data_IF_157190602416
#
_entry.id   IF_157190602416
#
_cell.length_a   1.000
_cell.length_b   1.000
_cell.length_c   1.000
_cell.angle_alpha   90.00
_cell.angle_beta   90.00
_cell.angle_gamma   90.00
#
_symmetry.space_group_name_H-M   'P 1'
#
loop_
_entity.id
_entity.type
_entity.pdbx_description
1 polymer ?
#
# COMPACT_ATOMS: atom_id res chain seq x y z
N UNK A 1 30.49 -47.70 -23.62
CA UNK A 1 29.73 -46.93 -24.68
C UNK A 1 29.66 -45.40 -23.49
N UNK A 2 30.86 -44.69 -23.97
CA UNK A 2 31.01 -43.58 -23.56
C UNK A 2 30.09 -41.96 -23.77
N UNK A 3 29.42 -41.22 -22.66
CA UNK A 3 28.56 -40.49 -23.33
C UNK A 3 28.98 -39.35 -24.24
N UNK A 4 28.71 -39.21 -25.16
CA UNK A 4 29.46 -37.87 -25.79
C UNK A 4 29.68 -36.49 -24.98
N UNK A 5 30.77 -35.97 -24.54
CA UNK A 5 30.65 -34.34 -23.89
C UNK A 5 29.84 -33.51 -24.57
N UNK A 6 29.53 -33.35 -25.57
CA UNK A 6 28.59 -32.53 -26.08
C UNK A 6 27.10 -33.13 -25.57
N UNK A 7 26.90 -34.13 -25.10
CA UNK A 7 25.43 -34.39 -24.64
C UNK A 7 25.57 -33.74 -22.94
N UNK A 8 26.50 -34.03 -22.28
CA UNK A 8 26.77 -33.37 -20.98
C UNK A 8 26.68 -32.21 -21.16
N UNK A 9 27.10 -30.78 -22.06
CA UNK A 9 27.17 -29.91 -21.95
C UNK A 9 26.01 -29.05 -22.51
N UNK A 10 24.83 -30.20 -23.15
CA UNK A 10 23.60 -29.66 -23.51
C UNK A 10 22.99 -29.34 -22.51
N UNK A 11 22.93 -30.55 -21.44
CA UNK A 11 22.07 -30.98 -20.60
C UNK A 11 22.41 -29.51 -19.48
N UNK A 12 23.28 -29.18 -19.07
CA UNK A 12 24.18 -28.00 -18.41
C UNK A 12 23.45 -26.72 -18.79
N UNK A 13 23.56 -26.56 -19.96
CA UNK A 13 23.11 -25.24 -20.39
C UNK A 13 21.35 -25.37 -20.47
N UNK A 14 20.94 -26.44 -20.89
CA UNK A 14 19.47 -26.38 -20.05
C UNK A 14 18.97 -26.05 -19.13
N UNK A 15 19.75 -26.14 -17.87
CA UNK A 15 19.69 -26.26 -16.80
C UNK A 15 19.41 -24.53 -16.13
N UNK A 16 19.89 -23.97 -16.73
CA UNK A 16 20.49 -22.62 -16.49
C UNK A 16 19.25 -21.62 -16.66
N UNK A 17 18.65 -21.68 -17.63
CA UNK A 17 16.99 -21.13 -17.39
C UNK A 17 16.35 -21.16 -15.94
N UNK A 18 17.19 -20.65 -15.02
CA UNK A 18 16.01 -20.02 -13.82
C UNK A 18 15.36 -18.93 -14.29
N UNK A 19 14.55 -18.81 -14.84
CA UNK A 19 13.32 -17.58 -15.19
C UNK A 19 13.44 -16.78 -14.27
N UNK A 20 14.10 -15.85 -14.56
CA UNK A 20 13.74 -14.52 -13.54
C UNK A 20 12.33 -14.39 -13.72
N UNK A 21 11.46 -14.98 -12.33
CA UNK A 21 10.01 -14.26 -12.33
C UNK A 21 10.00 -12.46 -12.32
N UNK A 22 9.42 -12.45 -13.83
CA UNK A 22 8.72 -11.41 -14.47
C UNK A 22 7.59 -10.97 -13.06
N UNK A 23 7.65 -10.90 -12.29
CA UNK A 23 6.31 -9.83 -11.69
C UNK A 23 5.07 -9.20 -12.56
N UNK A 24 3.75 -9.19 -12.57
CA UNK A 24 2.90 -8.70 -13.32
C UNK A 24 2.93 -7.50 -12.99
N UNK A 25 1.71 -6.73 -13.27
CA UNK A 25 1.27 -4.90 -12.91
C UNK A 25 0.48 -4.97 -12.08
N UNK A 26 -0.50 -6.66 -12.00
CA UNK A 26 -1.01 -6.98 -10.67
C UNK A 26 -0.36 -6.85 -9.35
N UNK A 27 0.36 -8.05 -9.50
CA UNK A 27 1.48 -8.01 -8.13
C UNK A 27 1.95 -6.72 -7.93
N UNK A 28 2.62 -5.76 -8.70
CA UNK A 28 3.18 -4.30 -8.62
C UNK A 28 1.96 -3.58 -7.52
N UNK A 29 1.20 -3.94 -8.54
CA UNK A 29 0.04 -3.01 -7.80
C UNK A 29 -0.85 -2.98 -6.44
N UNK A 30 -0.41 -4.45 -6.18
CA UNK A 30 -0.67 -5.00 -4.91
C UNK A 30 -0.06 -4.48 -3.51
N UNK A 31 1.34 -4.43 -3.79
CA UNK A 31 2.39 -4.06 -3.18
C UNK A 31 2.55 -2.30 -3.33
N UNK A 32 2.19 -1.92 -4.24
CA UNK A 32 1.98 -0.30 -4.59
C UNK A 32 1.01 0.19 -3.44
N UNK A 33 -0.47 -0.90 -3.74
CA UNK A 33 -1.65 -0.22 -2.52
C UNK A 33 -1.34 -0.72 -1.41
N UNK A 34 -0.84 -1.50 -1.04
CA UNK A 34 -0.23 -1.96 0.93
C UNK A 34 0.39 -1.00 1.17
N UNK A 35 1.49 -0.42 0.33
CA UNK A 35 2.57 0.46 1.17
C UNK A 35 2.05 1.42 0.95
N UNK A 36 0.93 2.18 0.21
CA UNK A 36 0.11 3.67 0.18
C UNK A 36 -0.58 3.27 1.85
N UNK A 37 -1.49 2.00 1.91
CA UNK A 37 -2.35 2.39 2.98
C UNK A 37 -1.36 2.33 4.20
N UNK A 38 -0.26 1.88 4.07
CA UNK A 38 0.57 1.54 5.05
C UNK A 38 0.91 3.39 5.86
N UNK A 39 1.51 3.53 4.65
CA UNK A 39 2.46 4.90 4.86
C UNK A 39 1.49 6.31 5.17
N UNK A 40 0.50 5.87 4.88
CA UNK A 40 -0.78 7.06 4.79
C UNK A 40 -1.16 7.02 7.08
N UNK A 41 -1.30 5.45 6.97
CA UNK A 41 -1.94 5.33 8.58
C UNK A 41 -0.62 5.82 9.31
N UNK A 42 0.79 5.37 8.97
CA UNK A 42 1.80 5.89 9.96
C UNK A 42 1.91 7.35 9.41
N UNK A 43 1.52 7.97 8.91
CA UNK A 43 1.69 9.45 9.14
C UNK A 43 0.40 10.21 9.91
N UNK A 44 -0.93 9.29 9.56
CA UNK A 44 -1.96 10.24 10.68
C UNK A 44 -1.62 9.70 11.58
N UNK A 45 -0.58 8.80 12.50
CA UNK A 45 -0.30 8.30 13.67
C UNK A 45 0.48 9.50 13.88
N UNK A 46 1.74 9.82 13.44
CA UNK A 46 2.57 10.91 13.51
C UNK A 46 1.63 12.16 14.23
N UNK A 47 0.54 12.71 13.59
CA UNK A 47 0.39 13.84 13.85
C UNK A 47 -0.67 13.74 14.79
N UNK A 48 -1.04 12.78 15.57
CA UNK A 48 -1.96 12.74 16.41
C UNK A 48 -3.70 13.31 16.74
N UNK A 49 -4.39 12.65 17.24
CA UNK A 49 -5.43 13.11 17.40
C UNK A 49 -6.08 14.21 17.67
N UNK A 50 -4.84 15.21 18.51
CA UNK A 50 -5.48 16.60 19.25
C UNK A 50 -5.24 17.67 18.79
N UNK A 51 -5.09 17.29 17.41
CA UNK A 51 -4.54 18.84 16.05
C UNK A 51 -6.16 18.47 15.81
N UNK A 52 -6.73 19.79 16.12
CA UNK A 52 -8.07 20.47 15.58
C UNK A 52 -7.80 21.60 14.31
N UNK A 53 -8.71 21.63 13.12
CA UNK A 53 -8.62 22.63 12.13
C UNK A 53 -9.77 22.94 12.38
N UNK A 54 -10.06 24.52 12.09
CA UNK A 54 -11.47 24.94 11.67
C UNK A 54 -12.11 24.38 10.32
N UNK A 55 -12.71 23.91 10.08
CA UNK A 55 -13.53 23.81 8.54
C UNK A 55 -14.94 24.32 8.28
N UNK A 56 -14.93 25.16 6.99
CA UNK A 56 -16.01 24.83 6.38
C UNK A 56 -15.96 27.04 6.13
N UNK A 57 -17.24 27.19 5.60
CA UNK A 57 -17.27 27.86 5.15
C UNK A 57 -17.93 29.49 6.58
N UNK A 58 -17.92 30.90 6.19
CA UNK A 58 -18.23 31.82 7.11
C UNK A 58 -19.94 31.88 7.23
N UNK A 59 -20.35 31.02 8.08
CA UNK A 59 -21.78 30.88 8.41
C UNK A 59 -21.90 31.56 9.68
N UNK A 60 -23.01 32.37 9.65
CA UNK A 60 -23.25 33.40 10.84
C UNK A 60 -24.59 32.74 11.03
N UNK A 61 -24.19 32.61 12.76
CA UNK A 61 -25.45 32.41 13.68
C UNK A 61 -26.42 33.14 13.70
N UNK A 62 -27.67 33.21 14.09
CA UNK A 62 -28.75 34.18 14.29
C UNK A 62 -28.21 35.81 15.30
N UNK A 63 -27.13 35.62 16.07
CA UNK A 63 -26.42 37.06 16.52
C UNK A 63 -25.87 37.78 16.12
N UNK A 64 -25.07 37.03 14.67
CA UNK A 64 -24.39 37.90 13.51
C UNK A 64 -22.75 36.98 14.24
N UNK A 65 -22.55 36.19 15.06
CA UNK A 65 -21.14 35.71 15.01
C UNK A 65 -20.70 34.43 14.11
N UNK A 66 -20.25 34.94 13.36
CA UNK A 66 -19.23 33.19 12.49
C UNK A 66 -18.71 32.28 13.05
N UNK A 67 -19.61 31.17 12.95
CA UNK A 67 -19.72 29.94 13.35
C UNK A 67 -18.72 28.90 12.16
N UNK A 68 -17.61 28.59 12.62
CA UNK A 68 -16.67 27.52 12.37
C UNK A 68 -17.20 25.73 12.61
N UNK A 69 -17.14 24.68 11.66
CA UNK A 69 -16.81 23.82 12.49
C UNK A 69 -15.58 23.38 12.93
N UNK A 70 -15.51 22.79 13.59
CA UNK A 70 -14.23 21.85 14.34
C UNK A 70 -13.97 20.91 14.27
N UNK A 71 -12.95 20.27 13.59
CA UNK A 71 -12.96 18.77 13.35
C UNK A 71 -11.27 18.53 13.31
N UNK A 72 -10.73 17.47 13.95
CA UNK A 72 -9.32 17.02 13.68
C UNK A 72 -8.69 16.96 12.33
N UNK A 73 -7.93 17.61 12.56
CA UNK A 73 -6.93 17.64 11.23
C UNK A 73 -6.64 16.58 10.23
N UNK A 74 -6.30 15.46 11.06
CA UNK A 74 -6.23 13.84 10.23
C UNK A 74 -7.13 13.46 9.89
N UNK A 75 -8.48 14.06 9.91
CA UNK A 75 -9.82 13.78 9.17
C UNK A 75 -10.07 14.75 8.36
N UNK A 76 -9.89 15.95 8.24
CA UNK A 76 -9.91 16.95 7.06
C UNK A 76 -9.87 16.44 5.92
N UNK A 77 -10.31 16.99 4.96
CA UNK A 77 -10.44 16.37 3.33
C UNK A 77 -8.92 17.30 2.35
N UNK A 78 -8.71 18.38 3.08
CA UNK A 78 -7.70 18.84 3.07
C UNK A 78 -6.76 18.28 2.98
N UNK A 79 -6.40 17.84 4.24
CA UNK A 79 -5.32 16.85 5.35
C UNK A 79 -5.06 15.57 4.18
N UNK A 80 -5.98 14.92 4.24
CA UNK A 80 -5.85 13.38 3.71
C UNK A 80 -5.63 13.67 1.79
N UNK A 81 -6.17 14.68 1.32
CA UNK A 81 -6.00 14.77 0.24
C UNK A 81 -4.41 15.34 -0.45
N UNK A 82 -4.18 16.14 0.31
CA UNK A 82 -2.06 16.47 0.61
C UNK A 82 -1.68 15.47 0.87
N UNK A 83 -1.89 14.29 2.13
CA UNK A 83 -1.51 13.19 2.43
C UNK A 83 -1.45 12.02 1.38
N UNK A 84 -2.06 11.83 0.14
CA UNK A 84 -2.49 11.12 -0.82
C UNK A 84 -1.37 11.28 -1.52
N UNK A 85 -1.15 13.12 -1.85
CA UNK A 85 -0.24 13.01 -2.95
C UNK A 85 1.62 13.08 -2.13
N UNK A 86 1.43 13.47 -1.07
CA UNK A 86 3.10 13.39 -0.57
C UNK A 86 3.30 11.68 -0.16
N UNK A 87 2.35 10.60 -0.11
CA UNK A 87 2.42 9.40 0.05
C UNK A 87 3.29 8.97 -1.43
N UNK A 88 2.43 9.06 -2.11
CA UNK A 88 2.77 9.04 -3.72
C UNK A 88 4.42 9.26 -4.17
N UNK A 89 4.48 10.92 -3.85
CA UNK A 89 6.09 11.20 -3.76
C UNK A 89 6.85 10.32 -2.66
N UNK A 90 6.87 9.80 -1.90
CA UNK A 90 7.61 8.84 -1.00
C UNK A 90 7.69 7.42 -1.49
N UNK A 91 6.72 7.08 -2.54
CA UNK A 91 7.16 5.66 -3.63
C UNK A 91 8.66 5.72 -4.37
N UNK A 92 8.94 7.20 -4.54
CA UNK A 92 10.88 7.14 -4.76
C UNK A 92 11.69 6.85 -4.46
N UNK A 93 11.38 6.75 -3.13
CA UNK A 93 12.42 5.67 -2.06
C UNK A 93 12.27 4.89 -2.09
N UNK A 94 11.14 4.02 -2.74
CA UNK A 94 11.12 2.36 -2.56
C UNK A 94 11.43 1.71 -4.22
N UNK A 95 11.91 0.42 -3.86
CA UNK A 95 12.81 -0.28 -4.33
C UNK A 95 11.47 -1.83 -4.70
N UNK A 96 11.58 -2.26 -5.98
CA UNK A 96 11.06 -3.41 -6.17
C UNK A 96 12.26 -4.80 -5.58
N UNK A 97 11.64 -5.68 -5.06
CA UNK A 97 13.04 -6.78 -4.50
C UNK A 97 11.98 -7.93 -4.30
N UNK A 98 13.06 -8.96 -4.42
CA UNK A 98 12.46 -10.16 -4.51
C UNK A 98 12.96 -10.79 -3.22
N UNK A 99 11.84 -11.24 -2.40
CA UNK A 99 12.49 -12.27 -0.94
C UNK A 99 13.39 -13.21 -1.19
N UNK A 100 14.87 -13.56 -0.90
CA UNK A 100 15.47 -14.89 -0.91
C UNK A 100 15.11 -16.31 -0.42
N UNK A 101 14.14 -15.46 0.77
CA UNK A 101 13.73 -17.14 1.78
C UNK A 101 12.34 -17.60 1.02
N UNK A 102 11.25 -16.37 0.31
CA UNK A 102 10.08 -16.80 -0.07
C UNK A 102 10.21 -16.55 -1.30
N UNK A 103 10.93 -15.83 -2.63
CA UNK A 103 10.43 -15.89 -3.66
C UNK A 103 9.74 -14.66 -4.26
N UNK A 104 8.72 -14.50 -3.14
CA UNK A 104 8.03 -13.27 -3.55
C UNK A 104 8.34 -11.88 -3.44
N UNK A 105 7.84 -11.40 -4.26
CA UNK A 105 7.91 -9.67 -4.84
C UNK A 105 7.03 -8.71 -3.59
N UNK A 106 8.05 -7.62 -2.97
CA UNK A 106 8.18 -7.12 -2.01
C UNK A 106 8.70 -5.62 -2.42
N UNK A 107 7.89 -4.67 -1.69
CA UNK A 107 8.48 -3.78 -1.98
C UNK A 107 10.03 -2.87 -0.71
N UNK A 108 10.72 -2.32 -0.15
CA UNK A 108 11.38 -1.56 0.60
C UNK A 108 11.61 -0.06 0.44
N UNK A 109 11.64 0.55 1.41
CA UNK A 109 12.85 1.69 1.62
C UNK A 109 13.74 1.00 0.68
N UNK A 110 15.00 2.15 -0.01
CA UNK A 110 16.09 2.00 -0.10
C UNK A 110 17.22 2.38 0.74
N UNK A 111 16.42 3.51 1.44
CA UNK A 111 17.44 3.90 2.60
C UNK A 111 16.56 4.36 4.01
N UNK A 112 16.93 4.03 4.87
CA UNK A 112 16.10 4.05 5.95
C UNK A 112 17.16 5.26 7.21
N UNK A 113 16.69 6.11 7.50
CA UNK A 113 17.36 6.89 8.82
C UNK A 113 18.79 7.35 8.29
N UNK A 114 18.99 8.02 6.38
CA UNK A 114 20.00 7.97 6.16
C UNK A 114 21.13 6.63 5.52
N UNK A 115 21.04 5.57 6.11
CA UNK A 115 21.44 4.37 5.86
C UNK A 115 20.79 3.34 4.99
N UNK A 116 21.93 2.63 4.31
CA UNK A 116 20.80 1.38 3.52
C UNK A 116 19.98 0.66 4.34
N UNK A 117 18.58 0.13 3.65
CA UNK A 117 18.35 -0.66 4.59
C UNK A 117 18.56 -1.81 4.54
N UNK A 118 18.59 -2.26 6.00
CA UNK A 118 19.33 -3.39 6.66
C UNK A 118 18.46 -4.80 6.00
N UNK A 119 17.62 -4.79 5.30
CA UNK A 119 16.80 -6.34 4.59
C UNK A 119 17.18 -6.14 3.36
N UNK A 120 18.63 -5.77 2.66
CA UNK A 120 18.90 -5.41 1.85
C UNK A 120 20.03 -6.49 1.54
N UNK A 121 20.06 -7.13 2.76
CA UNK A 121 21.27 -8.28 2.95
C UNK A 121 20.03 -9.98 2.42
N UNK A 122 18.60 -9.41 2.74
CA UNK A 122 18.01 -10.38 2.21
C UNK A 122 17.08 -10.77 1.41
N UNK A 123 17.33 -9.67 0.84
CA UNK A 123 16.38 -9.57 -0.88
C UNK A 123 17.69 -9.80 -1.94
N UNK A 124 16.64 -9.72 -3.32
CA UNK A 124 17.54 -9.60 -4.53
C UNK A 124 16.68 -8.17 -5.36
N UNK A 125 17.34 -7.11 -5.83
CA UNK A 125 16.72 -5.84 -6.35
C UNK A 125 16.46 -6.58 -7.66
N UNK A 126 15.05 -6.30 -7.96
CA UNK A 126 14.49 -6.36 -9.42
C UNK A 126 14.59 -5.33 -10.40
N UNK A 127 15.71 -5.97 -11.43
CA UNK A 127 16.17 -5.24 -12.37
C UNK A 127 15.28 -5.20 -13.47
N UNK A 128 14.34 -3.94 -13.33
CA UNK A 128 13.29 -3.57 -14.17
C UNK A 128 14.07 -2.64 -15.26
N UNK A 129 13.57 -2.17 -16.11
CA UNK A 129 13.77 -1.29 -17.31
C UNK A 129 13.54 0.03 -17.33
N UNK A 130 12.71 0.52 -15.81
CA UNK A 130 12.14 1.66 -15.18
C UNK A 130 13.22 2.25 -14.14
N UNK A 131 13.69 1.21 -13.32
CA UNK A 131 14.78 1.53 -12.43
C UNK A 131 13.33 2.04 -10.90
N UNK A 132 12.57 1.36 -10.77
CA UNK A 132 11.01 1.49 -10.02
C UNK A 132 10.78 3.20 -10.24
N UNK A 133 10.72 4.00 -11.45
CA UNK A 133 9.92 4.97 -11.48
C UNK A 133 8.74 4.70 -11.88
N UNK A 134 8.37 3.76 -12.15
CA UNK A 134 6.50 3.13 -11.96
C UNK A 134 6.08 2.87 -10.92
N UNK A 135 7.13 2.95 -9.75
CA UNK A 135 5.86 2.92 -8.44
C UNK A 135 5.53 4.01 -8.25
N UNK A 136 6.18 5.59 -8.36
CA UNK A 136 4.82 6.50 -8.14
C UNK A 136 3.89 6.83 -8.63
N UNK A 137 3.76 5.93 -10.21
CA UNK A 137 2.68 6.18 -11.43
C UNK A 137 1.48 5.31 -11.05
N UNK A 138 2.00 3.87 -10.49
CA UNK A 138 1.03 3.25 -9.79
C UNK A 138 0.36 3.79 -8.49
N UNK A 139 0.76 4.28 -7.41
CA UNK A 139 0.49 5.18 -7.04
C UNK A 139 -0.48 6.07 -7.35
N UNK A 140 -0.40 7.05 -7.81
CA UNK A 140 -1.46 7.81 -8.47
C UNK A 140 -2.59 7.59 -8.99
N UNK A 141 -2.10 6.36 -9.98
CA UNK A 141 -3.15 5.26 -10.66
C UNK A 141 -4.50 4.83 -9.75
N UNK A 142 -3.63 4.41 -8.14
CA UNK A 142 -4.26 3.71 -7.20
C UNK A 142 -5.18 4.93 -6.44
N UNK A 143 -4.56 5.67 -5.96
CA UNK A 143 -5.17 7.30 -5.90
C UNK A 143 -6.38 7.23 -6.66
N UNK A 144 -6.37 7.90 -7.86
CA UNK A 144 -7.15 8.31 -8.82
C UNK A 144 -8.66 7.51 -8.16
N UNK A 145 -8.39 6.12 -8.38
CA UNK A 145 -9.37 5.20 -8.65
C UNK A 145 -10.26 4.66 -6.67
N UNK A 146 -8.96 5.04 -5.67
CA UNK A 146 -9.39 4.62 -4.44
C UNK A 146 -9.69 5.95 -3.52
N UNK A 147 -9.76 7.28 -3.93
CA UNK A 147 -9.64 8.48 -3.09
C UNK A 147 -10.87 8.55 -2.14
N UNK A 148 -12.37 8.10 -2.92
CA UNK A 148 -13.00 7.91 -2.23
C UNK A 148 -13.50 6.82 -0.75
N UNK A 149 -13.30 5.90 -1.09
CA UNK A 149 -12.95 4.82 0.02
C UNK A 149 -11.53 5.41 0.89
N UNK A 150 -10.55 5.77 0.57
CA UNK A 150 -9.46 6.25 1.34
C UNK A 150 -9.93 7.22 1.96
N UNK A 151 -10.59 8.24 1.55
CA UNK A 151 -11.23 9.50 2.51
C UNK A 151 -12.27 9.10 3.24
N UNK A 152 -13.26 8.07 3.18
CA UNK A 152 -14.17 7.61 4.12
C UNK A 152 -13.73 6.74 4.96
N UNK A 153 -11.90 5.63 4.54
CA UNK A 153 -12.07 5.13 5.67
C UNK A 153 -11.02 5.77 6.87
N UNK A 154 -10.73 6.86 6.66
CA UNK A 154 -9.50 7.40 7.22
C UNK A 154 -10.38 8.78 7.94
N UNK A 155 -11.53 9.37 7.21
CA UNK A 155 -12.80 10.40 8.38
C UNK A 155 -13.32 9.43 9.41
N UNK A 156 -13.77 8.15 9.40
CA UNK A 156 -14.41 7.52 10.00
C UNK A 156 -13.44 7.35 11.51
N UNK A 157 -14.39 7.35 12.51
CA UNK A 157 -14.14 7.28 13.98
C UNK A 157 -12.97 6.26 14.56
N UNK A 158 -12.88 5.33 14.13
CA UNK A 158 -12.09 3.82 13.47
C UNK A 158 -11.34 3.64 12.32
N UNK A 159 -10.23 3.28 12.68
CA UNK A 159 -9.53 3.17 11.12
C UNK A 159 -9.76 1.45 11.49
N UNK A 160 -10.24 1.15 10.21
CA UNK A 160 -10.04 -0.55 10.71
C UNK A 160 -8.87 -0.96 10.49
N UNK A 161 -8.66 -2.60 11.25
CA UNK A 161 -7.53 -3.11 10.78
C UNK A 161 -6.85 -3.85 9.82
N UNK A 162 -8.33 -4.11 9.09
CA UNK A 162 -7.89 -4.76 7.50
C UNK A 162 -8.13 -3.68 6.57
N UNK A 163 -7.84 -2.13 6.86
CA UNK A 163 -8.26 -1.54 5.64
C UNK A 163 -7.33 -1.99 4.23
N UNK A 164 -6.37 -2.76 4.71
CA UNK A 164 -5.20 -3.02 3.44
C UNK A 164 -6.28 -3.86 2.57
N UNK A 165 -7.13 -5.08 2.98
CA UNK A 165 -7.87 -6.01 2.52
C UNK A 165 -8.92 -5.39 1.90
N UNK A 166 -9.24 -4.56 2.11
CA UNK A 166 -10.63 -3.63 2.37
C UNK A 166 -10.22 -3.03 0.69
N UNK A 167 -9.40 -1.88 0.80
CA UNK A 167 -9.02 -1.52 -0.34
C UNK A 167 -8.30 -2.15 -1.32
N UNK A 168 -7.53 -2.97 -0.85
CA UNK A 168 -6.56 -3.48 -2.24
C UNK A 168 -7.27 -4.98 -2.81
N UNK A 169 -7.87 -4.89 -2.13
CA UNK A 169 -8.38 -7.11 -2.46
C UNK A 169 -10.01 -6.54 -2.78
N UNK A 170 -10.66 -6.08 -1.50
CA UNK A 170 -12.02 -5.60 -2.21
C UNK A 170 -12.73 -4.98 -2.92
N UNK A 171 -11.87 -3.56 -2.83
CA UNK A 171 -12.40 -2.50 -3.50
C UNK A 171 -11.40 -2.11 -4.86
N UNK A 172 -10.06 -2.59 -4.32
CA UNK A 172 -9.16 -2.50 -5.32
C UNK A 172 -9.13 -3.47 -6.47
N UNK A 173 -9.45 -4.40 -6.40
CA UNK A 173 -9.08 -5.98 -6.76
C UNK A 173 -7.58 -6.23 -7.49
N UNK A 174 -7.21 -5.55 -6.60
CA UNK A 174 -4.86 -5.77 -7.14
C UNK A 174 -4.30 -6.73 -6.07
N UNK A 175 -5.05 -7.41 -5.22
CA UNK A 175 -4.58 -8.31 -4.64
C UNK A 175 -4.95 -9.48 -4.40
N UNK A 176 -5.10 -10.84 -4.71
CA UNK A 176 -5.92 -12.03 -4.20
C UNK A 176 -5.28 -12.51 -2.50
N UNK A 177 -5.68 -11.65 -1.56
CA UNK A 177 -5.50 -12.06 -0.53
C UNK A 177 -6.83 -12.84 0.26
N UNK A 178 -6.82 -13.35 1.13
CA UNK A 178 -8.11 -14.38 2.16
C UNK A 178 -9.13 -13.52 2.25
N UNK A 179 -9.89 -13.98 1.66
CA UNK A 179 -11.51 -12.77 2.72
C UNK A 179 -11.02 -12.75 4.21
N UNK A 180 -11.47 -11.74 5.04
CA UNK A 180 -11.79 -11.57 6.64
C UNK A 180 -12.81 -12.17 7.36
N UNK A 181 -12.10 -13.74 7.83
CA UNK A 181 -13.06 -14.32 8.44
C UNK A 181 -13.87 -13.08 9.49
N UNK A 182 -15.36 -12.96 9.47
CA UNK A 182 -16.12 -12.50 10.23
C UNK A 182 -16.69 -13.69 10.49
N UNK A 183 -16.37 -13.74 12.44
CA UNK A 183 -17.45 -14.44 13.22
C UNK A 183 -18.71 -13.99 12.81
N UNK A 184 -19.24 -15.29 12.26
CA UNK A 184 -20.65 -15.22 12.08
C UNK A 184 -21.34 -15.24 13.79
N UNK A 185 -21.80 -14.14 14.61
CA UNK A 185 -22.97 -14.05 15.78
C UNK A 185 -23.64 -15.29 14.79
N UNK A 186 -23.77 -16.18 15.64
CA UNK A 186 -25.40 -17.01 15.62
C UNK A 186 -26.39 -16.46 16.54
N UNK A 187 -27.02 -15.16 16.51
CA UNK A 187 -28.17 -14.86 17.17
C UNK A 187 -29.26 -15.80 17.58
N UNK A 188 -28.97 -16.58 18.40
CA UNK A 188 -30.31 -17.83 18.72
C UNK A 188 -31.45 -17.08 18.52
N UNK A 189 -32.04 -17.60 17.72
CA UNK A 189 -33.69 -17.23 17.12
C UNK A 189 -34.20 -17.74 18.97
N UNK A 190 -34.20 -16.57 19.68
CA UNK A 190 -35.23 -17.65 20.92
C UNK A 190 -36.89 -17.45 20.11
N UNK A 191 -36.93 -18.44 20.09
CA UNK A 191 -38.89 -18.78 20.08
C UNK A 191 -39.29 -18.74 21.57
N UNK A 192 -40.25 -17.37 21.75
CA UNK A 192 -40.95 -17.39 22.79
C UNK A 192 -42.21 -16.39 22.27
#
# INVERSE_FOLDING_TARGET
MKPSKHLIIVSIIINVALAAEKFTRSDVKCHVCKVVIKEMTDEVAKVGPNKIVEVGGFRLDSSGNAVRQKKSLTKSEMFLTELMEKVCEKLNDYVRVTDKKTGKLRLIKLMVDGMLNPDTSEVDFVQDDDLNKSLPVYCLEIIEIQEEPLMKAFQADTLDENLDINICTEIGNYCEDAPIETDYDFEEKEEL
#
